data_IF_984751461159
#
_entry.id   IF_984751461159
#
_cell.length_a   1.000
_cell.length_b   1.000
_cell.length_c   1.000
_cell.angle_alpha   90.00
_cell.angle_beta   90.00
_cell.angle_gamma   90.00
#
_symmetry.space_group_name_H-M   'P 1'
#
loop_
_entity.id
_entity.type
_entity.pdbx_description
1 polymer ?
#
# COMPACT_ATOMS: atom_id res chain seq x y z
N UNK A 1 5.39 31.11 -21.01
CA UNK A 1 5.74 29.92 -20.76
C UNK A 1 4.09 29.58 -20.36
N UNK A 2 3.46 28.43 -21.37
CA UNK A 2 2.23 28.25 -21.57
C UNK A 2 2.51 27.00 -20.16
N UNK A 3 2.02 26.87 -19.08
CA UNK A 3 2.01 25.86 -18.03
C UNK A 3 0.94 24.90 -18.18
N UNK A 4 1.27 23.28 -18.99
CA UNK A 4 0.69 22.52 -19.26
C UNK A 4 0.08 21.81 -18.18
N UNK A 5 -1.07 21.67 -17.88
CA UNK A 5 -1.55 20.43 -16.88
C UNK A 5 -1.07 19.58 -16.65
N UNK A 6 -0.98 19.02 -15.62
CA UNK A 6 0.10 17.53 -14.95
C UNK A 6 -0.82 16.53 -15.78
N UNK A 7 -2.65 16.26 -15.86
CA UNK A 7 -2.72 15.68 -16.55
C UNK A 7 -2.63 15.81 -18.14
N UNK A 8 -2.43 16.35 -18.65
CA UNK A 8 -2.18 16.36 -20.23
C UNK A 8 -0.79 16.12 -20.34
N UNK A 9 0.45 15.86 -19.30
CA UNK A 9 1.77 16.02 -19.37
C UNK A 9 1.71 14.46 -19.16
N UNK A 10 0.71 13.62 -18.10
CA UNK A 10 0.68 12.43 -18.04
C UNK A 10 -0.11 11.11 -19.16
N UNK A 11 -1.18 11.89 -19.74
CA UNK A 11 -1.89 11.69 -20.73
C UNK A 11 -1.06 11.33 -22.02
N UNK A 12 -0.14 12.06 -22.51
CA UNK A 12 0.94 12.31 -23.61
C UNK A 12 1.68 11.43 -23.27
N UNK A 13 2.26 10.67 -22.34
CA UNK A 13 3.64 9.83 -22.11
C UNK A 13 2.68 8.49 -21.70
N UNK A 14 1.23 8.07 -21.52
CA UNK A 14 0.67 6.80 -21.70
C UNK A 14 0.32 6.92 -23.29
N UNK A 15 0.52 7.56 -24.02
CA UNK A 15 0.33 7.65 -25.50
C UNK A 15 1.66 7.13 -26.12
N UNK A 16 3.05 8.20 -25.72
CA UNK A 16 4.74 7.62 -25.86
C UNK A 16 4.59 6.37 -25.15
N UNK A 17 3.81 5.80 -24.80
CA UNK A 17 3.78 4.13 -24.41
C UNK A 17 3.22 3.62 -25.39
N UNK A 18 2.24 4.00 -26.61
CA UNK A 18 1.53 2.97 -27.34
C UNK A 18 0.52 2.69 -27.07
N UNK A 19 -0.45 3.52 -26.01
CA UNK A 19 -1.77 2.96 -25.62
C UNK A 19 -2.34 4.39 -26.72
N UNK A 20 -3.68 3.80 -26.76
CA UNK A 20 -4.29 3.86 -27.63
C UNK A 20 -5.05 5.24 -26.44
N UNK A 21 -5.67 6.63 -26.90
CA UNK A 21 -5.79 7.88 -26.29
C UNK A 21 -7.10 7.97 -25.87
N UNK A 22 -7.85 7.02 -27.16
CA UNK A 22 -9.23 6.64 -26.63
C UNK A 22 -9.73 5.75 -25.28
N UNK A 23 -8.79 5.06 -24.77
CA UNK A 23 -8.60 4.34 -23.84
C UNK A 23 -8.43 4.86 -22.40
N UNK A 24 -7.56 6.12 -22.35
CA UNK A 24 -6.84 6.90 -21.05
C UNK A 24 -7.82 7.68 -20.70
N UNK A 25 -7.99 7.68 -19.46
CA UNK A 25 -8.54 8.93 -18.35
C UNK A 25 -7.77 9.33 -17.47
N UNK A 26 -7.33 10.53 -17.73
CA UNK A 26 -6.19 11.28 -16.39
C UNK A 26 -6.89 12.12 -15.79
N UNK A 27 -7.62 12.19 -14.64
CA UNK A 27 -8.56 13.54 -14.07
C UNK A 27 -7.48 13.67 -12.73
N UNK A 28 -7.72 14.65 -12.26
CA UNK A 28 -7.78 15.01 -10.42
C UNK A 28 -9.30 14.27 -9.98
N UNK A 29 -8.89 13.93 -9.05
CA UNK A 29 -10.03 13.32 -7.75
C UNK A 29 -10.14 14.11 -6.97
N UNK A 30 -11.17 14.63 -6.34
CA UNK A 30 -11.58 15.63 -5.20
C UNK A 30 -11.29 14.69 -4.21
N UNK A 31 -11.50 13.60 -4.05
CA UNK A 31 -11.76 12.55 -3.29
C UNK A 31 -10.76 11.74 -2.97
N UNK A 32 -9.95 11.64 -3.83
CA UNK A 32 -8.44 11.21 -3.75
C UNK A 32 -7.41 12.06 -3.03
N UNK A 33 -7.62 13.19 -3.30
CA UNK A 33 -6.58 14.43 -3.36
C UNK A 33 -5.39 14.10 -4.51
N UNK A 34 -5.67 13.57 -5.65
CA UNK A 34 -4.71 12.43 -6.72
C UNK A 34 -5.14 12.73 -7.83
N UNK A 35 -4.26 12.83 -9.05
CA UNK A 35 -4.44 12.38 -10.40
C UNK A 35 -4.98 11.15 -10.16
N UNK A 36 -6.03 10.40 -10.77
CA UNK A 36 -6.22 8.98 -10.83
C UNK A 36 -6.22 8.95 -12.79
N UNK A 37 -5.38 7.71 -13.21
CA UNK A 37 -5.47 7.27 -14.42
C UNK A 37 -5.95 5.68 -14.57
N UNK A 38 -6.84 6.05 -15.55
CA UNK A 38 -7.65 4.76 -15.87
C UNK A 38 -7.75 4.61 -17.11
N UNK A 39 -7.11 3.08 -16.72
CA UNK A 39 -6.86 2.39 -18.34
C UNK A 39 -7.98 1.52 -18.85
N UNK A 40 -8.84 2.03 -19.78
CA UNK A 40 -9.66 1.13 -20.44
C UNK A 40 -9.42 -0.43 -20.94
N UNK A 41 -9.84 -0.99 -21.70
CA UNK A 41 -9.32 -2.11 -22.80
C UNK A 41 -9.10 -1.62 -24.14
N UNK A 42 -10.11 -0.19 -24.40
CA UNK A 42 -9.74 0.01 -25.90
C UNK A 42 -8.37 0.97 -25.72
N UNK A 43 -7.66 1.22 -24.49
CA UNK A 43 -6.16 1.39 -24.43
C UNK A 43 -5.07 0.46 -25.60
N UNK A 44 -5.62 -0.85 -25.10
CA UNK A 44 -4.88 -2.02 -25.84
C UNK A 44 -3.68 -2.14 -24.93
N UNK A 45 -4.10 -1.61 -23.55
CA UNK A 45 -2.49 -2.06 -22.56
C UNK A 45 -2.44 -3.79 -22.53
N UNK A 46 -0.97 -4.08 -22.24
CA UNK A 46 -0.75 -5.38 -21.97
C UNK A 46 0.78 -5.56 -20.74
N UNK A 47 0.30 -6.41 -19.74
CA UNK A 47 1.98 -6.10 -19.10
C UNK A 47 3.03 -5.84 -19.84
N UNK A 48 3.33 -5.70 -20.93
CA UNK A 48 4.45 -5.44 -21.73
C UNK A 48 4.25 -3.64 -21.98
N UNK A 49 3.87 -3.03 -21.09
CA UNK A 49 3.02 -1.61 -21.29
C UNK A 49 3.30 -0.97 -19.52
N UNK A 50 3.55 -1.93 -18.79
CA UNK A 50 3.52 -1.70 -17.56
C UNK A 50 4.61 -0.89 -16.32
N UNK A 51 6.04 -1.35 -17.45
CA UNK A 51 7.09 -0.35 -16.40
C UNK A 51 6.69 1.16 -17.27
N UNK A 52 6.61 1.53 -18.53
CA UNK A 52 5.91 2.53 -18.86
C UNK A 52 4.67 3.19 -18.34
N UNK A 53 3.95 2.11 -18.29
CA UNK A 53 2.63 2.96 -17.30
C UNK A 53 3.23 3.53 -16.28
N UNK A 54 3.97 2.78 -15.41
CA UNK A 54 4.42 3.39 -14.03
C UNK A 54 5.17 4.24 -14.06
N UNK A 55 6.27 4.80 -14.89
CA UNK A 55 6.56 5.33 -15.57
C UNK A 55 6.21 6.79 -15.92
N UNK A 56 5.11 6.63 -16.62
CA UNK A 56 4.23 8.00 -17.33
C UNK A 56 3.59 8.32 -16.31
N UNK A 57 2.76 7.09 -15.15
CA UNK A 57 2.29 7.58 -13.67
C UNK A 57 2.41 8.64 -13.07
N UNK A 58 4.00 8.08 -13.02
CA UNK A 58 4.80 8.63 -11.61
C UNK A 58 4.27 7.98 -10.55
N UNK A 59 3.60 8.61 -9.05
CA UNK A 59 3.13 8.63 -8.03
C UNK A 59 1.52 9.08 -7.62
N UNK A 60 0.80 8.83 -9.24
CA UNK A 60 -0.34 8.87 -9.57
C UNK A 60 -1.10 7.45 -9.09
N UNK A 61 -2.39 7.54 -9.57
CA UNK A 61 -3.24 6.46 -8.92
C UNK A 61 -3.65 5.77 -10.33
N UNK A 62 -2.77 4.68 -10.79
CA UNK A 62 -3.45 4.19 -12.03
C UNK A 62 -4.25 2.72 -11.71
N UNK A 63 -5.07 2.96 -12.40
CA UNK A 63 -6.24 1.42 -12.57
C UNK A 63 -6.69 1.34 -13.68
N UNK A 64 -7.13 -0.05 -13.39
CA UNK A 64 -6.97 -0.57 -14.80
C UNK A 64 -8.70 -1.03 -14.80
N UNK A 65 -9.51 -1.02 -15.66
CA UNK A 65 -10.76 -1.04 -16.02
C UNK A 65 -10.98 -2.76 -16.12
N UNK A 66 -10.16 -3.40 -16.54
CA UNK A 66 -9.99 -4.74 -17.49
C UNK A 66 -9.18 -5.46 -15.20
N UNK A 67 -10.16 -6.13 -14.75
CA UNK A 67 -9.63 -6.73 -13.24
C UNK A 67 -8.31 -7.47 -13.61
N UNK A 68 -8.11 -8.23 -14.67
CA UNK A 68 -6.96 -9.20 -14.49
C UNK A 68 -5.77 -8.27 -15.11
N UNK A 69 -5.71 -7.28 -15.35
CA UNK A 69 -4.98 -6.24 -15.75
C UNK A 69 -4.87 -5.49 -14.65
N UNK A 70 -5.55 -5.34 -13.93
CA UNK A 70 -5.65 -5.11 -12.49
C UNK A 70 -4.72 -5.58 -11.44
N UNK A 71 -5.21 -7.01 -11.47
CA UNK A 71 -4.17 -7.28 -10.61
C UNK A 71 -2.80 -7.71 -10.75
N UNK A 72 -2.29 -7.93 -12.18
CA UNK A 72 -1.18 -8.28 -12.86
C UNK A 72 -0.19 -7.08 -12.38
N UNK A 73 -1.18 -5.81 -12.75
CA UNK A 73 -0.07 -4.34 -12.53
C UNK A 73 -0.10 -4.21 -10.74
N UNK A 74 -0.67 -4.62 -9.84
CA UNK A 74 -0.78 -4.46 -8.27
C UNK A 74 0.32 -5.52 -8.57
N UNK A 75 0.48 -6.73 -8.71
CA UNK A 75 1.68 -7.83 -8.40
C UNK A 75 2.91 -6.76 -9.11
N UNK A 76 2.85 -6.40 -10.49
CA UNK A 76 3.92 -6.28 -11.29
C UNK A 76 4.40 -4.89 -10.04
N UNK A 77 4.05 -3.87 -9.59
CA UNK A 77 4.58 -3.18 -9.13
C UNK A 77 4.34 -3.13 -7.41
N UNK A 78 3.68 -4.14 -6.70
CA UNK A 78 4.66 -4.97 -5.58
C UNK A 78 6.40 -4.89 -5.45
N UNK A 79 6.00 -6.08 -6.88
CA UNK A 79 7.64 -6.63 -7.08
C UNK A 79 8.86 -5.85 -7.05
N UNK A 80 8.51 -4.52 -7.97
CA UNK A 80 9.02 -3.79 -8.33
C UNK A 80 9.68 -2.49 -6.77
N UNK A 81 8.48 -1.98 -5.99
CA UNK A 81 9.02 -1.51 -4.81
C UNK A 81 9.47 -2.21 -4.02
N UNK A 82 9.75 -4.15 -4.08
CA UNK A 82 9.36 -4.25 -2.71
C UNK A 82 11.28 -4.39 -2.09
N UNK A 83 12.00 -4.04 -3.02
CA UNK A 83 13.32 -4.16 -2.90
C UNK A 83 13.37 -2.91 -1.68
N UNK A 84 13.27 -1.68 -2.20
CA UNK A 84 13.30 -0.51 -1.64
C UNK A 84 12.45 -0.34 -0.09
N UNK A 85 11.26 -0.74 -0.28
CA UNK A 85 9.98 -0.85 1.26
C UNK A 85 11.24 -1.73 1.82
N UNK A 86 11.94 -2.68 1.73
CA UNK A 86 12.57 -3.73 2.21
C UNK A 86 13.81 -2.94 3.59
N UNK A 87 14.94 -2.70 2.29
CA UNK A 87 15.49 -1.78 2.78
C UNK A 87 15.01 -0.47 3.77
N UNK A 88 14.15 0.21 3.47
CA UNK A 88 14.09 1.30 4.39
C UNK A 88 13.09 1.19 5.45
N UNK A 89 12.21 -0.31 5.44
CA UNK A 89 12.08 -0.58 6.71
C UNK A 89 13.02 -1.26 7.36
N UNK A 90 13.99 -1.98 7.19
CA UNK A 90 14.88 -1.96 7.65
C UNK A 90 16.16 -1.03 8.53
N UNK A 91 16.46 -0.29 7.38
CA UNK A 91 17.21 1.21 7.92
C UNK A 91 16.19 1.62 9.22
N UNK A 92 14.97 1.68 9.63
CA UNK A 92 14.24 2.50 10.35
C UNK A 92 14.41 1.04 11.44
N UNK A 93 13.92 0.28 11.82
CA UNK A 93 14.02 -0.45 12.73
C UNK A 93 15.39 -0.76 12.92
N UNK A 94 16.80 -0.65 12.34
CA UNK A 94 17.52 -0.68 12.78
C UNK A 94 18.53 1.00 13.31
N UNK A 95 17.39 1.62 13.34
CA UNK A 95 17.87 2.98 13.87
C UNK A 95 17.33 3.26 15.01
N UNK A 96 16.00 2.03 15.47
CA UNK A 96 15.15 2.20 16.26
C UNK A 96 15.92 1.14 17.34
N UNK A 97 16.95 0.48 17.02
CA UNK A 97 17.51 -0.36 17.54
C UNK A 97 16.70 -2.38 17.91
N UNK A 98 15.72 -2.01 16.72
CA UNK A 98 14.56 -2.86 17.19
C UNK A 98 14.55 -4.06 15.71
N UNK A 99 15.99 -3.93 14.89
CA UNK A 99 16.21 -5.30 13.99
C UNK A 99 16.41 -6.41 14.19
N UNK A 100 17.13 -6.09 15.31
CA UNK A 100 17.67 -7.63 16.60
C UNK A 100 16.51 -8.29 17.29
N UNK A 101 16.31 -9.31 17.21
CA UNK A 101 15.25 -9.90 17.85
C UNK A 101 14.07 -9.73 17.11
N UNK A 102 13.68 -9.37 15.68
CA UNK A 102 12.55 -9.28 15.11
C UNK A 102 11.67 -10.75 15.56
N UNK A 103 10.46 -10.66 15.68
CA UNK A 103 9.81 -11.79 15.34
C UNK A 103 9.99 -12.75 14.57
N UNK A 104 9.70 -14.05 14.36
CA UNK A 104 9.82 -14.69 13.43
C UNK A 104 8.75 -15.32 13.62
N UNK A 105 7.79 -15.32 12.42
CA UNK A 105 6.31 -15.78 12.27
C UNK A 105 6.57 -17.08 12.48
N UNK A 106 7.00 -18.48 12.15
CA UNK A 106 7.40 -20.00 12.37
C UNK A 106 7.59 -20.40 13.56
N UNK A 107 7.50 -19.10 14.82
CA UNK A 107 7.34 -19.95 16.23
C UNK A 107 6.04 -19.34 17.02
N UNK A 108 4.91 -18.73 16.24
CA UNK A 108 3.91 -18.30 16.61
C UNK A 108 2.74 -19.45 15.71
N UNK A 109 1.15 -19.62 16.89
CA UNK A 109 0.60 -20.84 16.36
C UNK A 109 -0.11 -20.11 15.30
N UNK A 110 -0.39 -18.54 15.32
CA UNK A 110 -1.53 -18.15 14.68
C UNK A 110 -1.07 -16.91 14.53
N UNK A 111 -1.85 -16.00 13.36
CA UNK A 111 -1.59 -15.04 12.72
C UNK A 111 -1.70 -13.71 13.77
N UNK A 112 -2.50 -13.48 14.48
CA UNK A 112 -3.05 -13.09 15.72
C UNK A 112 -1.64 -12.92 16.85
N UNK A 113 -1.20 -14.05 17.34
CA UNK A 113 -0.06 -14.07 18.62
C UNK A 113 1.08 -13.25 17.60
N UNK A 114 1.54 -13.50 16.02
CA UNK A 114 2.21 -12.91 15.40
C UNK A 114 2.51 -11.39 15.24
N UNK A 115 0.84 -11.07 15.21
CA UNK A 115 0.76 -9.33 15.02
C UNK A 115 1.10 -8.86 16.36
N UNK A 116 0.46 -9.64 17.47
CA UNK A 116 0.78 -9.37 19.11
C UNK A 116 2.17 -8.92 19.35
N UNK A 117 2.99 -9.97 18.82
CA UNK A 117 4.61 -9.89 18.84
C UNK A 117 5.08 -8.85 18.05
N UNK A 118 4.54 -8.86 17.18
CA UNK A 118 4.64 -7.19 16.39
C UNK A 118 4.65 -6.18 17.18
N UNK A 119 3.22 -5.62 18.00
CA UNK A 119 2.96 -5.01 18.18
C UNK A 119 3.99 -4.65 19.71
N UNK A 120 4.10 -5.76 20.84
CA UNK A 120 4.86 -5.98 21.69
C UNK A 120 6.49 -5.45 21.62
N UNK A 121 6.89 -5.70 19.90
CA UNK A 121 8.34 -5.63 20.29
C UNK A 121 8.45 -4.19 19.83
N UNK A 122 7.14 -3.34 18.73
CA UNK A 122 7.46 -2.10 18.84
C UNK A 122 6.63 -1.19 20.11
N UNK A 123 6.83 -1.66 20.96
CA UNK A 123 6.38 -1.17 22.31
C UNK A 123 5.18 -0.56 22.19
N UNK A 124 4.06 -1.14 21.33
CA UNK A 124 2.82 -1.14 20.90
C UNK A 124 2.30 -2.26 22.21
N UNK A 125 0.73 -1.70 22.57
CA UNK A 125 0.05 -2.48 23.57
C UNK A 125 -0.73 -3.75 22.89
N UNK A 126 -0.10 -4.88 22.82
CA UNK A 126 -0.59 -6.40 22.40
C UNK A 126 -2.01 -6.24 21.93
N UNK A 127 -2.67 -6.53 20.70
CA UNK A 127 -3.71 -6.84 20.23
C UNK A 127 -4.63 -5.05 20.06
N UNK A 128 -3.97 -4.21 20.20
CA UNK A 128 -4.44 -2.45 20.30
C UNK A 128 -4.51 -2.15 17.98
N UNK A 129 -3.74 -2.60 17.31
CA UNK A 129 -3.09 -2.02 16.46
C UNK A 129 -3.14 -3.02 15.65
N UNK A 130 -2.67 -4.22 15.16
CA UNK A 130 -2.93 -5.32 14.42
C UNK A 130 -3.84 -5.95 14.62
N UNK A 131 -5.02 -6.43 13.37
CA UNK A 131 -6.16 -7.47 13.95
C UNK A 131 -5.90 -8.30 12.62
N UNK A 132 -6.18 -9.46 12.59
CA UNK A 132 -6.26 -10.77 11.28
C UNK A 132 -7.71 -10.54 10.94
N UNK A 133 -7.61 -10.81 9.87
CA UNK A 133 -8.80 -11.15 9.05
C UNK A 133 -8.62 -12.35 8.03
N UNK A 134 -8.90 -13.33 7.54
CA UNK A 134 -9.08 -14.63 7.07
C UNK A 134 -7.67 -14.50 6.20
N UNK A 135 -6.18 -14.48 7.77
CA UNK A 135 -4.71 -14.66 7.02
C UNK A 135 -5.00 -13.27 6.43
N UNK A 136 -5.11 -12.40 6.50
CA UNK A 136 -4.36 -10.53 6.70
C UNK A 136 -4.70 -10.30 7.71
N UNK A 137 -3.63 -9.65 7.94
CA UNK A 137 -2.98 -8.46 8.82
C UNK A 137 -3.65 -6.99 8.61
N UNK A 138 -4.17 -6.16 9.30
CA UNK A 138 -5.31 -4.99 8.87
C UNK A 138 -4.64 -4.51 9.88
N UNK A 139 -4.25 -3.04 9.91
CA UNK A 139 -3.91 -1.93 11.04
C UNK A 139 -5.10 -0.99 11.00
N UNK A 140 -5.86 -1.20 12.31
CA UNK A 140 -6.75 -1.00 13.19
C UNK A 140 -6.34 0.51 14.30
N UNK A 141 -6.38 1.99 13.41
CA UNK A 141 -6.03 3.43 13.80
C UNK A 141 -7.13 3.63 15.32
N UNK A 142 -6.37 4.21 16.16
CA UNK A 142 -7.90 4.39 16.72
C UNK A 142 -8.04 5.87 16.63
N UNK A 143 -9.52 6.29 16.54
CA UNK A 143 -9.39 7.49 16.63
C UNK A 143 -8.82 8.90 16.58
N UNK A 144 -8.21 8.78 17.64
CA UNK A 144 -7.47 10.12 18.60
C UNK A 144 -5.91 9.65 18.05
N UNK A 145 -5.45 8.96 18.03
CA UNK A 145 -4.13 8.40 16.84
C UNK A 145 -3.93 9.64 15.56
N UNK A 146 -5.15 9.69 15.27
CA UNK A 146 -5.21 10.49 14.09
C UNK A 146 -5.57 11.49 13.90
N UNK A 147 -5.65 12.62 15.36
CA UNK A 147 -5.60 13.85 15.12
C UNK A 147 -3.99 14.33 15.22
N UNK A 148 -2.98 13.45 15.71
CA UNK A 148 -1.72 14.34 15.87
C UNK A 148 -0.52 13.32 15.09
N UNK A 149 -0.64 13.90 13.70
CA UNK A 149 0.39 13.19 12.79
C UNK A 149 1.83 12.75 13.01
N UNK A 150 2.41 13.67 14.21
CA UNK A 150 3.80 13.09 14.69
C UNK A 150 3.80 12.58 15.76
N UNK A 151 2.78 12.13 16.67
CA UNK A 151 2.93 11.13 17.62
C UNK A 151 1.99 10.13 16.77
N UNK A 152 1.20 9.95 15.95
CA UNK A 152 1.11 8.97 15.39
C UNK A 152 2.42 8.12 14.38
N UNK A 153 3.20 8.98 13.85
CA UNK A 153 4.21 8.49 12.98
C UNK A 153 5.26 7.87 13.83
N UNK A 154 5.65 8.57 14.91
CA UNK A 154 6.34 8.19 16.06
C UNK A 154 6.02 7.07 16.88
N UNK A 155 5.19 6.72 16.78
CA UNK A 155 4.03 5.09 17.55
C UNK A 155 4.05 3.81 16.95
N UNK A 156 3.88 4.56 15.28
CA UNK A 156 3.33 3.22 14.43
C UNK A 156 4.23 2.71 13.84
N UNK A 157 5.58 3.81 13.52
CA UNK A 157 6.21 3.62 11.94
C UNK A 157 7.33 2.28 12.40
N UNK A 158 7.69 1.70 13.56
CA UNK A 158 7.97 0.61 14.07
C UNK A 158 6.85 -0.42 13.46
N UNK A 159 6.35 -0.57 13.69
CA UNK A 159 4.90 -1.38 13.14
C UNK A 159 4.75 -1.47 11.62
N UNK A 160 4.43 -0.79 11.32
CA UNK A 160 4.64 -0.38 9.27
C UNK A 160 5.82 -0.69 9.07
N UNK A 161 7.12 -0.62 9.54
CA UNK A 161 8.20 -1.23 9.09
C UNK A 161 8.09 -2.76 9.40
N UNK A 162 8.07 -3.26 10.43
CA UNK A 162 7.82 -4.93 10.90
C UNK A 162 6.70 -5.39 9.92
N UNK A 163 5.83 -4.81 9.95
CA UNK A 163 4.80 -5.49 8.85
C UNK A 163 5.45 -5.29 7.47
N UNK A 164 5.83 -4.69 6.89
CA UNK A 164 6.63 -4.36 5.65
C UNK A 164 7.50 -5.55 5.59
N UNK A 165 8.29 -5.64 6.27
CA UNK A 165 9.57 -6.56 6.48
C UNK A 165 8.65 -8.21 6.48
N UNK A 166 7.36 -8.33 7.26
CA UNK A 166 6.72 -9.93 7.37
C UNK A 166 6.04 -10.05 5.88
N UNK A 167 5.33 -8.94 5.10
CA UNK A 167 4.69 -8.77 3.88
C UNK A 167 5.66 -9.52 2.84
N UNK A 168 7.02 -9.17 3.27
CA UNK A 168 8.32 -9.08 2.05
C UNK A 168 8.97 -10.57 1.78
N UNK A 169 9.16 -11.00 3.26
CA UNK A 169 9.33 -12.51 3.71
C UNK A 169 7.67 -14.03 2.98
N UNK A 170 7.06 -13.45 2.88
CA UNK A 170 5.60 -14.15 2.95
C UNK A 170 5.20 -14.65 4.02
N UNK A 171 5.60 -14.01 5.30
CA UNK A 171 5.51 -14.21 6.94
C UNK A 171 3.65 -13.77 6.81
N UNK A 172 3.10 -12.91 6.15
CA UNK A 172 1.50 -12.75 5.69
C UNK A 172 1.43 -12.60 4.61
N UNK A 173 -0.11 -12.75 4.17
CA UNK A 173 -0.43 -13.00 2.75
C UNK A 173 -0.76 -11.27 2.35
N UNK A 174 -1.22 -11.16 3.28
CA UNK A 174 -1.62 -9.50 2.88
C UNK A 174 -1.75 -8.16 3.82
N UNK A 175 -0.83 -7.14 3.96
CA UNK A 175 -1.45 -6.20 4.71
C UNK A 175 -2.55 -5.07 4.14
N UNK A 176 -3.46 -4.26 5.08
CA UNK A 176 -4.33 -3.45 4.82
C UNK A 176 -4.13 -2.59 5.59
N UNK A 177 -5.19 -1.66 5.48
CA UNK A 177 -5.90 -0.50 6.35
C UNK A 177 -7.59 -0.44 6.43
N UNK A 178 -7.96 -0.81 7.78
CA UNK A 178 -9.62 -0.92 8.21
C UNK A 178 -9.72 0.62 8.13
N UNK A 179 -10.68 1.10 7.30
CA UNK A 179 -11.34 2.38 7.93
C UNK A 179 -12.45 2.26 9.07
N UNK A 180 -12.11 2.91 9.80
CA UNK A 180 -13.24 2.94 11.46
C UNK A 180 -14.92 2.91 10.81
N UNK A 181 -15.15 3.04 10.03
CA UNK A 181 -16.63 3.23 9.68
C UNK A 181 -17.13 1.45 9.27
N UNK A 182 -16.15 0.72 9.04
CA UNK A 182 -16.18 -0.83 8.56
C UNK A 182 -16.01 -1.80 10.23
N UNK A 183 -16.16 -1.47 11.07
CA UNK A 183 -15.90 -1.62 12.68
C UNK A 183 -17.51 -1.92 13.33
N UNK A 184 -18.10 -0.73 12.89
CA UNK A 184 -19.77 -0.89 13.13
C UNK A 184 -20.40 -1.60 12.34
N UNK A 185 -20.55 -2.23 11.81
CA UNK A 185 -21.58 -3.05 11.25
C UNK A 185 -21.71 -4.60 11.73
N UNK A 186 -21.29 -4.99 12.98
CA UNK A 186 -21.39 -6.16 13.81
C UNK A 186 -23.21 -6.13 14.79
N UNK A 187 -22.82 -5.14 14.74
CA UNK A 187 -24.33 -4.97 15.76
C UNK A 187 -25.75 -4.36 14.87
N UNK A 188 -26.26 -5.67 14.36
CA UNK A 188 -27.53 -6.16 13.63
C UNK A 188 -28.59 -6.84 15.04
N UNK A 189 -29.62 -6.67 15.64
CA UNK A 189 -29.58 -7.32 16.76
C UNK A 189 -30.57 -8.73 16.02
#
# INVERSE_FOLDING_TARGET
MIDIPPEQVIEQRLVDCGLNPAGISVAYEDYLQSIEVVIKPDAGATKQHFDCINKAAGYQIVRFADMELAQQYDEFTTELFRPQILEDARKLLEKMGLLENFPIRAVFSSDELFAEAIEAHCGVTPGTALKSYDAALSLVLPQESLKDSGAFHEKYSCVFAAVMIASAKGDIKSFGFVGNDQLGVGEQK
#
